data_IF_652642664970
#
_entry.id   IF_652642664970
#
_cell.length_a   1.000
_cell.length_b   1.000
_cell.length_c   1.000
_cell.angle_alpha   90.00
_cell.angle_beta   90.00
_cell.angle_gamma   90.00
#
_symmetry.space_group_name_H-M   'P 1'
#
loop_
_entity.id
_entity.type
_entity.pdbx_description
1 polymer ?
#
# COMPACT_ATOMS: atom_id res chain seq x y z
N UNK A 1 -13.58 2.32 2.88
CA UNK A 1 -13.92 3.12 2.20
C UNK A 1 -14.78 3.92 2.39
N UNK A 2 -16.33 3.02 2.53
CA UNK A 2 -17.39 3.36 2.39
C UNK A 2 -18.24 4.02 3.63
N UNK A 3 -17.41 4.55 4.45
CA UNK A 3 -17.67 5.08 5.85
C UNK A 3 -17.46 7.13 5.20
N UNK A 4 -16.15 6.72 4.73
CA UNK A 4 -15.72 8.25 4.17
C UNK A 4 -16.42 8.88 2.52
N UNK A 5 -17.17 7.99 1.72
CA UNK A 5 -18.05 8.22 0.92
C UNK A 5 -19.14 8.41 1.34
N UNK A 6 -19.72 8.05 2.92
CA UNK A 6 -20.97 8.58 3.05
C UNK A 6 -20.61 9.68 4.25
N UNK A 7 -19.27 10.43 4.18
CA UNK A 7 -19.53 11.47 4.85
C UNK A 7 -18.71 12.64 3.43
N UNK A 8 -18.86 12.12 2.45
CA UNK A 8 -18.81 13.40 1.01
C UNK A 8 -17.53 12.97 0.43
N UNK A 9 -16.59 12.36 1.07
CA UNK A 9 -15.23 12.30 0.28
C UNK A 9 -15.54 11.16 -1.19
N UNK A 10 -14.81 11.60 -2.21
CA UNK A 10 -15.48 10.94 -3.65
C UNK A 10 -13.97 10.19 -4.21
N UNK A 11 -13.03 10.63 -4.04
CA UNK A 11 -11.90 10.07 -4.70
C UNK A 11 -11.41 9.03 -3.30
N UNK A 12 -11.39 7.81 -3.14
CA UNK A 12 -10.52 6.80 -2.51
C UNK A 12 -9.61 5.95 -3.12
N UNK A 13 -8.52 5.72 -2.26
CA UNK A 13 -7.97 5.13 -2.99
C UNK A 13 -7.65 3.56 -2.13
N UNK A 14 -8.04 2.52 -2.21
CA UNK A 14 -7.76 1.30 -1.37
C UNK A 14 -6.84 0.46 -2.49
N UNK A 15 -6.06 -0.37 -1.58
CA UNK A 15 -4.63 -1.34 -1.69
C UNK A 15 -5.03 -2.24 -2.87
N UNK A 16 -6.42 -2.75 -2.77
CA UNK A 16 -6.73 -4.10 -3.75
C UNK A 16 -7.02 -3.53 -4.89
N UNK A 17 -7.28 -1.92 -4.78
CA UNK A 17 -7.60 -1.70 -6.65
C UNK A 17 -6.38 -2.35 -7.39
N UNK A 18 -5.59 -1.45 -6.84
CA UNK A 18 -4.02 -2.05 -7.49
C UNK A 18 -3.73 -3.12 -7.62
N UNK A 19 -4.32 -4.13 -6.90
CA UNK A 19 -4.45 -5.63 -6.82
C UNK A 19 -5.63 -6.27 -8.33
N UNK A 20 -6.42 -6.00 -8.86
CA UNK A 20 -7.23 -6.19 -9.00
C UNK A 20 -7.40 -5.43 -10.12
N UNK A 21 -7.22 -4.41 -11.06
CA UNK A 21 -6.85 -3.48 -11.89
C UNK A 21 -5.69 -3.50 -12.71
N UNK A 22 -6.25 -4.05 -13.78
CA UNK A 22 -5.11 -3.77 -14.85
C UNK A 22 -4.87 -2.73 -14.81
N UNK A 23 -5.40 -1.21 -15.03
CA UNK A 23 -5.43 0.02 -15.51
C UNK A 23 -4.68 0.50 -13.71
N UNK A 24 -4.49 -0.47 -13.22
CA UNK A 24 -4.34 0.85 -11.98
C UNK A 24 -2.35 -0.30 -11.28
N UNK A 25 -2.45 -1.19 -12.06
CA UNK A 25 -1.01 -1.77 -11.93
C UNK A 25 0.44 -1.05 -12.37
N UNK A 26 0.27 0.32 -12.87
CA UNK A 26 1.08 1.21 -13.33
C UNK A 26 1.67 1.82 -11.42
N UNK A 27 0.86 1.29 -10.69
CA UNK A 27 1.40 2.25 -9.50
C UNK A 27 2.68 1.35 -8.43
N UNK A 28 2.91 0.23 -8.71
CA UNK A 28 3.25 -0.64 -8.54
C UNK A 28 5.31 -0.45 -8.43
N UNK A 29 5.36 -0.02 -9.22
CA UNK A 29 6.97 0.09 -9.86
C UNK A 29 7.24 1.95 -9.04
N UNK A 30 6.30 2.01 -8.53
CA UNK A 30 6.47 3.90 -7.59
C UNK A 30 6.28 3.08 -6.21
N UNK A 31 5.16 1.99 -6.11
CA UNK A 31 5.07 1.97 -4.26
C UNK A 31 6.68 0.82 -4.03
N UNK A 32 7.25 0.03 -5.05
CA UNK A 32 8.82 -0.30 -4.62
C UNK A 32 9.95 0.76 -4.89
N UNK A 33 9.53 1.86 -5.63
CA UNK A 33 10.36 3.05 -4.98
C UNK A 33 10.32 3.12 -3.74
N UNK A 34 8.55 3.92 -3.05
CA UNK A 34 8.85 3.52 -1.84
C UNK A 34 9.12 2.60 -0.55
N UNK A 35 9.42 1.26 -1.40
CA UNK A 35 10.39 0.47 0.11
C UNK A 35 11.28 0.66 -0.51
N UNK A 36 12.04 1.05 -1.20
CA UNK A 36 13.41 1.21 -1.55
C UNK A 36 14.05 2.21 -0.69
N UNK A 37 12.82 3.35 -0.87
CA UNK A 37 13.06 4.48 0.48
C UNK A 37 13.01 4.59 1.95
N UNK A 38 11.71 3.39 2.02
CA UNK A 38 11.15 3.08 3.83
C UNK A 38 12.36 2.26 4.43
N UNK A 39 12.86 0.90 3.83
CA UNK A 39 12.53 -0.16 4.70
C UNK A 39 14.21 0.00 4.63
N UNK A 40 14.76 0.04 6.16
CA UNK A 40 16.64 -0.26 5.82
C UNK A 40 16.77 -1.64 6.12
N UNK A 41 15.73 -2.72 6.30
CA UNK A 41 16.53 -4.33 6.36
C UNK A 41 15.91 -4.58 4.84
N UNK A 42 15.57 -4.31 3.33
CA UNK A 42 15.84 -4.72 1.82
C UNK A 42 17.28 -4.24 1.46
N UNK A 43 17.66 -5.45 0.50
CA UNK A 43 19.02 -5.10 0.27
C UNK A 43 19.16 -3.87 -0.68
N UNK A 44 17.97 -3.32 -1.43
CA UNK A 44 17.74 -2.30 -2.22
C UNK A 44 17.34 -0.83 -1.65
N UNK A 45 17.45 -1.01 -0.38
CA UNK A 45 17.09 0.00 0.25
C UNK A 45 18.62 1.35 -0.12
N UNK A 46 17.92 2.25 -0.27
CA UNK A 46 18.61 3.73 -1.15
C UNK A 46 18.73 4.70 -0.14
N UNK A 47 17.43 5.08 0.86
CA UNK A 47 17.31 5.94 1.95
C UNK A 47 17.63 7.13 1.41
N UNK A 48 16.72 7.91 0.04
CA UNK A 48 16.60 9.01 0.10
C UNK A 48 15.42 9.37 -0.08
N UNK A 49 14.16 8.55 1.01
CA UNK A 49 12.99 9.16 1.28
C UNK A 49 11.71 9.12 0.14
N UNK A 50 10.81 9.42 0.76
CA UNK A 50 9.94 9.43 -0.08
C UNK A 50 8.90 10.33 0.20
N UNK A 51 8.63 11.15 -0.43
CA UNK A 51 8.22 13.15 -0.37
C UNK A 51 6.74 13.18 -0.68
N UNK A 52 6.36 14.31 -1.01
CA UNK A 52 5.21 14.68 -1.42
C UNK A 52 5.26 14.64 -3.13
N UNK A 53 5.93 14.65 -3.70
CA UNK A 53 5.63 15.04 -4.98
C UNK A 53 6.01 13.51 -5.79
N UNK A 54 6.55 12.19 -5.05
CA UNK A 54 6.73 11.42 -5.47
C UNK A 54 5.15 10.83 -5.40
N UNK A 55 4.73 11.02 -4.19
CA UNK A 55 3.49 10.55 -3.43
C UNK A 55 2.39 11.28 -4.36
N UNK A 56 2.82 12.25 -4.89
CA UNK A 56 1.34 12.69 -5.73
C UNK A 56 1.38 12.10 -6.94
N UNK A 57 2.29 11.41 -7.28
CA UNK A 57 2.10 10.78 -8.62
C UNK A 57 0.99 9.55 -8.17
N UNK A 58 1.02 8.98 -7.49
CA UNK A 58 -0.45 8.28 -7.25
C UNK A 58 -1.43 8.90 -6.70
N UNK A 59 -0.99 9.74 -5.67
CA UNK A 59 -2.09 9.96 -4.78
C UNK A 59 -2.84 11.33 -4.20
N UNK A 60 -2.12 12.19 -5.53
CA UNK A 60 -2.71 13.17 -6.06
C UNK A 60 -4.11 13.87 -6.23
N UNK A 61 -4.52 12.92 -6.57
CA UNK A 61 -6.04 13.33 -6.97
C UNK A 61 -7.37 12.45 -5.70
N UNK A 62 -6.71 11.82 -5.18
CA UNK A 62 -7.37 11.03 -3.62
C UNK A 62 -7.50 11.66 -2.77
N UNK A 63 -8.50 11.54 -2.31
CA UNK A 63 -9.13 12.73 -1.12
C UNK A 63 -8.65 11.57 0.65
N UNK A 64 -8.77 10.48 0.53
CA UNK A 64 -8.12 9.47 1.31
C UNK A 64 -7.55 8.37 0.79
N UNK A 65 -6.51 7.59 1.41
CA UNK A 65 -5.81 6.28 1.02
C UNK A 65 -5.77 5.33 2.01
N UNK A 66 -5.89 4.40 2.17
CA UNK A 66 -6.11 3.24 3.30
C UNK A 66 -5.44 1.97 2.66
N UNK A 67 -4.88 0.77 3.67
CA UNK A 67 -4.81 -0.48 2.97
C UNK A 67 -3.15 -0.53 2.76
N UNK A 68 -2.77 -0.70 1.64
CA UNK A 68 -1.53 -0.24 1.25
C UNK A 68 -0.72 1.04 1.50
N UNK A 69 -1.18 2.25 1.72
CA UNK A 69 -0.52 3.31 2.31
C UNK A 69 -0.01 3.65 3.67
N UNK A 70 -0.84 2.25 4.64
CA UNK A 70 -0.76 1.89 5.68
C UNK A 70 0.37 1.71 6.17
N UNK A 71 1.15 0.84 5.28
CA UNK A 71 2.79 0.41 5.18
C UNK A 71 3.59 1.51 5.21
N UNK A 72 3.68 2.83 4.34
CA UNK A 72 4.22 3.89 4.30
C UNK A 72 3.74 5.20 5.35
N UNK A 73 2.89 5.02 6.17
CA UNK A 73 2.25 5.98 7.09
C UNK A 73 3.30 7.15 7.67
N UNK A 74 4.48 6.85 8.03
CA UNK A 74 5.49 7.74 8.88
C UNK A 74 5.83 8.82 7.65
N UNK A 75 5.63 8.65 6.19
CA UNK A 75 6.47 8.63 4.85
C UNK A 75 4.75 10.09 4.67
N UNK A 76 3.99 9.12 4.40
CA UNK A 76 2.54 9.89 4.31
C UNK A 76 2.34 11.09 5.12
N UNK A 77 2.55 11.20 6.29
CA UNK A 77 2.31 11.69 7.68
C UNK A 77 3.29 13.27 7.78
N UNK A 78 4.23 12.68 6.82
CA UNK A 78 5.66 13.80 6.44
C UNK A 78 5.16 15.00 5.57
N UNK A 79 4.82 13.95 4.46
CA UNK A 79 3.87 14.49 2.70
C UNK A 79 2.60 15.37 3.42
N UNK A 80 1.96 14.97 3.85
CA UNK A 80 0.61 15.74 4.19
C UNK A 80 0.22 15.91 5.24
N UNK A 81 0.68 16.99 6.11
CA UNK A 81 0.71 17.47 7.84
C UNK A 81 -0.75 17.87 7.63
N UNK A 82 -0.93 18.30 7.10
CA UNK A 82 -3.01 18.18 7.23
C UNK A 82 -3.87 17.02 7.12
N UNK A 83 -3.30 16.23 6.55
CA UNK A 83 -4.78 15.33 6.46
C UNK A 83 -4.19 14.89 7.45
N UNK A 84 -5.85 13.97 7.94
CA UNK A 84 -6.34 13.43 9.26
C UNK A 84 -5.96 12.06 9.69
N UNK A 85 -5.00 11.20 10.05
CA UNK A 85 -4.48 9.96 10.34
C UNK A 85 -6.06 9.26 11.23
N UNK A 86 -6.38 8.10 10.59
CA UNK A 86 -7.19 6.91 10.80
C UNK A 86 -6.74 5.95 11.02
N UNK A 87 -6.58 5.75 12.70
CA UNK A 87 -6.19 3.83 13.11
C UNK A 87 -7.21 3.14 13.40
N UNK A 88 -7.60 2.22 12.37
CA UNK A 88 -8.62 1.31 12.65
C UNK A 88 -7.90 0.06 13.14
N UNK A 89 -8.78 -0.37 15.00
CA UNK A 89 -8.20 -1.16 15.63
C UNK A 89 -9.51 -2.42 15.23
N UNK A 90 -8.89 -3.32 15.89
CA UNK A 90 -9.76 -4.55 16.17
C UNK A 90 -8.61 -5.80 16.95
N UNK A 91 -9.48 -6.67 17.58
CA UNK A 91 -8.77 -8.00 18.58
C UNK A 91 -7.86 -8.46 17.77
N UNK A 92 -6.49 -8.84 17.98
CA UNK A 92 -5.89 -9.39 17.28
C UNK A 92 -5.79 -10.86 17.09
N UNK A 93 -6.32 -11.38 17.67
CA UNK A 93 -7.07 -13.14 17.31
C UNK A 93 -8.18 -12.72 16.36
N UNK A 94 -8.72 -12.26 16.77
CA UNK A 94 -9.98 -11.81 15.29
C UNK A 94 -9.59 -11.32 13.71
N UNK A 95 -7.95 -10.39 14.50
CA UNK A 95 -7.60 -10.34 13.06
C UNK A 95 -6.92 -11.13 12.55
N UNK A 96 -6.04 -11.81 13.13
CA UNK A 96 -4.99 -12.55 12.50
C UNK A 96 -6.14 -14.05 11.61
N UNK A 97 -6.50 -14.08 12.45
CA UNK A 97 -7.66 -15.33 11.74
C UNK A 97 -7.94 -14.93 10.67
N UNK A 98 -8.58 -14.11 10.78
CA UNK A 98 -9.56 -13.01 8.93
C UNK A 98 -8.14 -12.70 7.80
N UNK A 99 -7.06 -12.61 8.28
CA UNK A 99 -5.75 -12.07 7.40
C UNK A 99 -5.53 -12.96 6.83
N UNK A 100 -5.08 -14.29 7.53
CA UNK A 100 -4.06 -15.47 7.14
C UNK A 100 -4.54 -16.18 6.24
N UNK A 101 -6.37 -16.12 5.71
CA UNK A 101 -6.32 -17.03 4.68
C UNK A 101 -5.95 -15.67 3.20
N UNK A 102 -5.50 -14.42 3.37
CA UNK A 102 -5.38 -13.59 2.34
C UNK A 102 -3.68 -13.67 2.11
N UNK A 103 -3.34 -13.75 3.44
CA UNK A 103 -1.57 -13.60 3.28
C UNK A 103 -1.11 -15.58 2.88
N UNK A 104 -1.30 -16.18 3.18
CA UNK A 104 -1.03 -17.58 2.98
C UNK A 104 -0.81 -18.01 1.78
N UNK A 105 -1.27 -17.72 0.62
CA UNK A 105 -1.64 -18.02 -1.03
C UNK A 105 -0.30 -17.52 -1.21
N UNK A 106 0.27 -16.13 -0.84
CA UNK A 106 1.28 -15.12 -1.68
C UNK A 106 2.99 -15.98 -0.63
N UNK A 107 2.25 -16.97 0.13
CA UNK A 107 3.74 -17.31 1.51
C UNK A 107 4.19 -18.80 0.43
N UNK A 108 3.11 -19.65 -0.06
CA UNK A 108 3.59 -20.90 -0.48
C UNK A 108 4.68 -20.84 -1.16
N UNK A 109 5.58 -21.35 -1.27
CA UNK A 109 7.04 -21.24 -1.83
C UNK A 109 7.44 -21.51 -3.81
N UNK A 110 6.35 -22.62 -3.36
CA UNK A 110 6.17 -22.88 -4.88
C UNK A 110 5.63 -21.68 -6.07
N UNK A 111 4.22 -21.21 -5.14
CA UNK A 111 3.68 -20.11 -5.85
C UNK A 111 4.23 -19.17 -6.18
N UNK A 112 5.04 -18.71 -4.93
CA UNK A 112 6.16 -17.64 -5.13
C UNK A 112 7.33 -17.69 -6.42
N UNK A 113 8.01 -18.52 -6.44
CA UNK A 113 8.68 -19.41 -6.99
C UNK A 113 8.55 -19.42 -8.66
N UNK A 114 6.77 -19.66 -8.69
CA UNK A 114 6.55 -20.07 -10.04
C UNK A 114 6.31 -18.16 -10.37
N UNK A 115 5.68 -17.38 -9.44
CA UNK A 115 5.47 -15.66 -10.15
C UNK A 115 6.54 -15.38 -10.42
N UNK A 116 7.55 -15.22 -9.82
CA UNK A 116 9.12 -14.22 -9.96
C UNK A 116 9.16 -15.44 -11.58
N UNK A 117 9.51 -16.22 -11.43
CA UNK A 117 9.60 -17.10 -13.25
C UNK A 117 9.26 -16.26 -14.31
N UNK A 118 7.67 -15.81 -13.43
CA UNK A 118 7.11 -15.47 -14.96
C UNK A 118 6.88 -14.02 -15.31
N UNK A 119 7.35 -13.06 -14.02
CA UNK A 119 7.98 -11.75 -13.83
C UNK A 119 9.05 -11.23 -14.37
N UNK A 120 9.81 -12.48 -14.50
CA UNK A 120 11.27 -12.59 -15.35
C UNK A 120 11.39 -12.49 -16.73
N UNK A 121 10.28 -12.66 -17.08
CA UNK A 121 10.34 -13.18 -19.09
C UNK A 121 9.25 -11.98 -19.35
#
# INVERSE_FOLDING_TARGET
>A
MKALEILGYTNLHHGWEASERDDMQWQWPIFDCAADATYPNIPTYNGKGFGRSDWDEIFSEYDAVSDIGSLFAESLIKAYPDAKVILVERDIEKWYNSALPIFQPAQNPRLRKFAIKIGDL
#
